data_IF_407477899615
#
_entry.id   IF_407477899615
#
_cell.length_a   1.000
_cell.length_b   1.000
_cell.length_c   1.000
_cell.angle_alpha   90.00
_cell.angle_beta   90.00
_cell.angle_gamma   90.00
#
_symmetry.space_group_name_H-M   'P 1'
#
loop_
_entity.id
_entity.type
_entity.pdbx_description
1 polymer ?
#
# COMPACT_ATOMS: atom_id res chain seq x y z
N UNK A 1 -46.58 -33.42 -50.66
CA UNK A 1 -46.57 -33.75 -49.85
C UNK A 1 -45.58 -32.82 -48.90
N UNK A 2 -45.81 -32.22 -47.91
CA UNK A 2 -45.13 -30.98 -47.07
C UNK A 2 -43.82 -31.29 -47.18
N UNK A 3 -42.61 -30.18 -47.35
CA UNK A 3 -41.42 -29.83 -47.10
C UNK A 3 -41.27 -28.94 -45.54
N UNK A 4 -41.36 -29.77 -44.60
CA UNK A 4 -41.02 -29.89 -42.79
C UNK A 4 -39.93 -28.20 -43.12
N UNK A 5 -40.54 -27.38 -42.30
CA UNK A 5 -39.31 -26.03 -41.67
C UNK A 5 -38.81 -26.92 -40.41
N UNK A 6 -37.46 -26.82 -40.80
CA UNK A 6 -36.76 -26.93 -39.51
C UNK A 6 -36.97 -25.51 -38.70
N UNK A 7 -37.58 -25.99 -37.78
CA UNK A 7 -37.78 -25.05 -36.41
C UNK A 7 -36.15 -24.37 -36.35
N UNK A 8 -35.35 -23.44 -36.56
CA UNK A 8 -34.01 -22.83 -35.86
C UNK A 8 -34.49 -22.82 -34.17
N UNK A 9 -34.03 -23.55 -34.00
CA UNK A 9 -33.58 -23.22 -32.14
C UNK A 9 -32.93 -22.24 -32.14
N UNK A 10 -33.39 -21.26 -31.56
CA UNK A 10 -32.56 -19.88 -31.22
C UNK A 10 -31.82 -20.16 -29.43
N UNK A 11 -30.56 -20.41 -29.81
CA UNK A 11 -29.79 -20.69 -28.77
C UNK A 11 -30.44 -19.60 -27.81
N UNK A 12 -30.52 -19.73 -26.63
CA UNK A 12 -30.75 -18.34 -25.50
C UNK A 12 -28.98 -17.52 -25.88
N UNK A 13 -28.63 -16.28 -26.21
CA UNK A 13 -28.05 -15.56 -26.09
C UNK A 13 -27.60 -15.68 -24.10
N UNK A 14 -26.26 -15.90 -24.25
CA UNK A 14 -25.39 -16.13 -23.31
C UNK A 14 -25.72 -14.73 -22.21
N UNK A 15 -26.48 -14.78 -20.62
CA UNK A 15 -26.34 -14.31 -20.28
C UNK A 15 -25.12 -12.85 -19.76
N UNK A 16 -25.22 -11.58 -19.91
CA UNK A 16 -23.97 -10.73 -19.49
C UNK A 16 -23.71 -11.09 -18.09
N UNK A 17 -23.24 -11.64 -17.22
CA UNK A 17 -22.77 -10.92 -15.97
C UNK A 17 -22.10 -10.18 -15.96
N UNK A 18 -22.38 -9.26 -14.98
CA UNK A 18 -21.63 -7.89 -14.55
C UNK A 18 -21.28 -8.10 -12.82
N UNK A 19 -20.25 -7.83 -13.03
CA UNK A 19 -19.34 -7.74 -11.89
C UNK A 19 -19.23 -6.55 -11.06
N UNK A 20 -18.81 -7.03 -10.17
CA UNK A 20 -18.45 -5.15 -9.30
C UNK A 20 -17.04 -5.54 -9.68
N UNK A 21 -16.32 -4.06 -10.11
CA UNK A 21 -15.03 -4.54 -10.62
C UNK A 21 -13.85 -4.27 -8.93
N UNK A 22 -12.98 -4.85 -9.21
CA UNK A 22 -11.85 -4.58 -7.94
C UNK A 22 -10.22 -4.63 -8.64
N UNK A 23 -9.88 -3.23 -8.52
CA UNK A 23 -8.72 -3.16 -8.53
C UNK A 23 -7.56 -3.22 -7.58
N UNK A 24 -6.98 -4.36 -7.65
CA UNK A 24 -5.78 -4.98 -6.70
C UNK A 24 -4.49 -4.15 -7.32
N UNK A 25 -4.08 -3.63 -6.76
CA UNK A 25 -3.03 -2.88 -7.13
C UNK A 25 -1.50 -3.90 -6.10
N UNK A 26 -0.81 -4.56 -6.87
CA UNK A 26 -0.07 -5.72 -6.86
C UNK A 26 1.08 -5.41 -7.31
N UNK A 27 2.31 -4.68 -7.03
CA UNK A 27 3.48 -4.79 -8.03
C UNK A 27 4.08 -6.21 -8.10
N UNK A 28 4.93 -6.61 -9.44
CA UNK A 28 5.02 -7.56 -9.37
C UNK A 28 6.71 -8.13 -8.76
N UNK A 29 6.86 -6.72 -8.36
CA UNK A 29 8.20 -7.10 -7.87
C UNK A 29 8.07 -5.85 -6.26
N UNK A 30 7.48 -6.78 -5.17
CA UNK A 30 6.42 -5.45 -4.16
C UNK A 30 8.29 -5.74 -3.21
N UNK A 31 7.56 -4.10 -2.38
CA UNK A 31 8.87 -3.29 -1.56
C UNK A 31 8.51 -4.62 -0.11
N UNK A 32 9.66 -4.31 0.73
CA UNK A 32 9.29 -5.49 2.05
C UNK A 32 8.08 -4.77 3.28
N UNK A 33 7.85 -3.31 2.57
CA UNK A 33 6.93 -2.47 3.46
C UNK A 33 5.72 -1.81 2.87
N UNK A 34 5.49 -2.53 1.70
CA UNK A 34 4.20 -1.81 1.09
C UNK A 34 2.98 -2.85 1.03
N UNK A 35 2.39 -2.23 0.88
CA UNK A 35 0.42 -3.55 1.11
C UNK A 35 -0.12 -3.44 -0.59
N UNK A 36 -0.96 -4.30 0.00
CA UNK A 36 -1.66 -4.40 -1.86
C UNK A 36 -2.93 -3.54 -1.17
N UNK A 37 -3.00 -2.51 -2.30
CA UNK A 37 -4.41 -1.59 -2.62
C UNK A 37 -5.29 -2.04 -3.18
N UNK A 38 -6.64 -2.60 -2.53
CA UNK A 38 -7.44 -3.04 -3.56
C UNK A 38 -8.89 -1.40 -3.60
N UNK A 39 -8.63 -0.92 -4.78
CA UNK A 39 -9.79 -0.35 -5.44
C UNK A 39 -11.57 -0.66 -5.76
N UNK A 40 -12.70 -0.37 -5.22
CA UNK A 40 -13.61 -0.57 -5.83
C UNK A 40 -13.98 0.51 -7.01
N UNK A 41 -14.76 0.34 -8.00
CA UNK A 41 -15.77 1.06 -8.42
C UNK A 41 -17.01 1.42 -7.62
N UNK A 42 -17.35 0.71 -6.74
CA UNK A 42 -18.46 1.18 -6.17
C UNK A 42 -18.27 1.27 -4.81
N UNK A 43 -19.08 1.65 -3.62
CA UNK A 43 -19.07 1.49 -2.50
C UNK A 43 -19.53 -0.04 -2.11
N UNK A 44 -19.03 -0.59 -1.59
CA UNK A 44 -19.15 -1.89 -0.72
C UNK A 44 -20.43 -1.93 0.62
N UNK A 45 -21.32 -2.54 -0.15
CA UNK A 45 -22.44 -3.12 1.14
C UNK A 45 -22.12 -3.75 2.20
N UNK A 46 -21.00 -4.85 1.59
CA UNK A 46 -20.56 -5.68 2.59
C UNK A 46 -19.43 -6.49 2.14
N UNK A 47 -18.34 -7.30 3.17
CA UNK A 47 -17.36 -7.36 2.23
C UNK A 47 -16.89 -9.09 3.73
N UNK A 48 -16.59 -9.74 2.83
CA UNK A 48 -15.90 -11.05 3.57
C UNK A 48 -14.23 -11.18 3.50
N UNK A 49 -13.37 -11.03 4.46
CA UNK A 49 -12.09 -11.04 4.24
C UNK A 49 -11.61 -13.03 4.36
N UNK A 50 -12.63 -13.57 5.22
CA UNK A 50 -12.05 -15.16 5.38
C UNK A 50 -12.25 -15.22 3.64
N UNK A 51 -12.82 -14.69 2.64
CA UNK A 51 -12.79 -15.20 1.47
C UNK A 51 -11.56 -14.56 0.66
N UNK A 52 -10.72 -13.56 1.11
CA UNK A 52 -8.97 -13.13 0.62
C UNK A 52 -7.98 -13.94 1.52
N UNK A 53 -7.29 -14.52 0.64
CA UNK A 53 -6.33 -15.48 0.61
C UNK A 53 -4.89 -14.80 0.58
N UNK A 54 -3.67 -14.85 1.32
CA UNK A 54 -2.63 -14.48 1.03
C UNK A 54 -1.49 -15.70 0.87
N UNK A 55 -1.11 -16.26 -0.03
CA UNK A 55 0.17 -17.59 0.62
C UNK A 55 1.26 -17.07 -0.10
N UNK A 56 2.10 -17.46 0.81
CA UNK A 56 3.68 -17.09 0.60
C UNK A 56 4.03 -19.08 -0.34
N UNK A 57 4.99 -18.99 -1.24
CA UNK A 57 5.55 -20.15 -1.88
C UNK A 57 6.41 -20.75 -1.10
N UNK A 58 6.61 -22.08 -0.33
CA UNK A 58 7.36 -22.59 -0.08
C UNK A 58 7.68 -24.04 -0.62
N UNK A 59 8.71 -24.16 -1.08
CA UNK A 59 9.32 -24.99 -1.63
C UNK A 59 8.52 -25.03 -3.36
N UNK A 60 7.38 -25.96 -3.48
CA UNK A 60 6.40 -25.86 -4.60
C UNK A 60 5.38 -25.69 -4.28
N UNK A 61 5.12 -25.77 -2.52
CA UNK A 61 3.44 -25.46 -2.37
C UNK A 61 3.44 -23.95 -1.84
N UNK A 62 2.14 -23.58 -2.20
CA UNK A 62 1.58 -22.53 -1.29
C UNK A 62 0.71 -22.27 0.09
N UNK A 63 1.05 -21.61 0.67
CA UNK A 63 0.77 -21.70 1.61
C UNK A 63 0.05 -20.34 2.67
N UNK A 64 -1.02 -20.75 3.02
CA UNK A 64 -1.91 -19.44 3.53
C UNK A 64 -0.79 -18.64 4.71
N UNK A 65 -1.20 -17.57 4.27
CA UNK A 65 -0.29 -16.32 5.62
C UNK A 65 -1.29 -15.75 6.28
N UNK A 66 -1.20 -15.16 7.71
CA UNK A 66 -1.88 -14.25 7.91
C UNK A 66 -1.60 -12.67 7.64
N UNK A 67 -2.58 -12.18 7.32
CA UNK A 67 -2.63 -10.92 6.96
C UNK A 67 -3.74 -9.99 7.73
N UNK A 68 -3.16 -8.71 8.05
CA UNK A 68 -4.11 -7.46 8.51
C UNK A 68 -5.08 -6.61 7.19
N UNK A 69 -6.06 -5.87 7.65
CA UNK A 69 -6.74 -5.36 6.31
C UNK A 69 -7.26 -3.68 7.11
N UNK A 70 -7.28 -2.53 6.50
CA UNK A 70 -7.83 -1.01 6.71
C UNK A 70 -8.21 -0.86 5.88
N UNK A 71 -9.62 -0.08 5.71
CA UNK A 71 -10.29 0.47 5.49
C UNK A 71 -9.88 2.08 5.35
N UNK A 72 -9.54 2.73 3.74
CA UNK A 72 -8.90 3.95 4.38
C UNK A 72 -10.33 4.84 4.22
N UNK A 73 -9.80 5.77 5.42
CA UNK A 73 -11.04 6.71 5.72
C UNK A 73 -11.35 7.86 5.25
N UNK A 74 -10.44 7.98 4.39
CA UNK A 74 -11.25 9.23 3.32
C UNK A 74 -11.46 8.80 2.04
N UNK A 75 -10.77 7.47 1.35
CA UNK A 75 -11.56 6.71 0.33
C UNK A 75 -11.84 5.56 0.47
N UNK A 76 -13.37 5.75 0.93
CA UNK A 76 -14.29 4.42 1.63
C UNK A 76 -13.99 3.86 0.43
N UNK A 77 -13.89 3.85 -0.46
CA UNK A 77 -13.75 2.77 -1.74
C UNK A 77 -12.36 1.95 -1.83
N UNK A 78 -11.46 2.11 -0.78
CA UNK A 78 -10.29 1.58 -1.09
C UNK A 78 -9.65 1.11 0.11
N UNK A 79 -9.31 -0.06 0.36
CA UNK A 79 -8.46 -1.08 1.62
C UNK A 79 -7.03 -1.18 1.12
N UNK A 80 -6.84 -1.07 2.39
CA UNK A 80 -5.10 -1.62 2.22
C UNK A 80 -5.01 -3.12 2.68
N UNK A 81 -4.24 -4.02 2.37
CA UNK A 81 -4.05 -5.63 2.96
C UNK A 81 -2.25 -5.84 3.15
N UNK A 82 -2.64 -5.35 4.50
CA UNK A 82 -0.92 -5.60 5.14
C UNK A 82 -0.53 -7.32 5.54
N UNK A 83 0.85 -7.76 5.35
CA UNK A 83 1.70 -9.18 5.31
C UNK A 83 2.66 -8.53 5.99
N UNK A 84 3.16 -9.52 6.62
CA UNK A 84 4.43 -9.57 6.94
C UNK A 84 5.62 -10.42 5.65
N UNK A 85 5.49 -9.54 4.65
CA UNK A 85 6.35 -9.92 3.55
C UNK A 85 8.09 -10.37 4.05
N UNK A 86 8.27 -11.37 3.90
CA UNK A 86 9.70 -12.58 3.48
C UNK A 86 10.38 -11.46 2.36
N UNK A 87 11.44 -11.03 2.39
CA UNK A 87 12.44 -10.96 1.35
C UNK A 87 12.55 -11.92 0.46
N UNK A 88 12.95 -11.87 -1.04
CA UNK A 88 13.11 -12.52 -2.12
C UNK A 88 12.30 -14.03 -2.38
N UNK A 89 10.66 -13.74 -1.11
CA UNK A 89 9.63 -14.79 -1.26
C UNK A 89 9.13 -14.42 -2.41
N UNK A 90 8.36 -15.59 -2.73
CA UNK A 90 7.21 -15.50 -3.97
C UNK A 90 5.72 -15.59 -2.58
N UNK A 91 4.68 -14.48 -3.08
CA UNK A 91 3.75 -14.65 -2.79
C UNK A 91 2.32 -14.48 -3.85
N UNK A 92 1.51 -14.48 -3.44
CA UNK A 92 -0.04 -15.01 -4.35
C UNK A 92 -1.22 -14.80 -3.76
N UNK A 93 -1.71 -13.58 -4.21
CA UNK A 93 -2.81 -12.97 -3.81
C UNK A 93 -4.15 -13.48 -4.03
N UNK A 94 -5.60 -13.74 -3.14
CA UNK A 94 -6.49 -14.48 -4.06
C UNK A 94 -7.40 -13.94 -3.40
N UNK A 95 -8.59 -13.32 -4.57
CA UNK A 95 -10.08 -13.06 -3.64
C UNK A 95 -10.85 -14.32 -4.27
N UNK A 96 -12.04 -14.68 -3.47
CA UNK A 96 -12.88 -15.67 -3.75
C UNK A 96 -13.97 -14.80 -4.86
N UNK A 97 -14.83 -15.51 -5.80
CA UNK A 97 -15.78 -14.95 -6.05
C UNK A 97 -17.03 -14.61 -4.76
N UNK A 98 -17.60 -13.57 -4.65
CA UNK A 98 -18.97 -13.17 -3.80
C UNK A 98 -17.64 -12.06 -2.27
N UNK A 99 -16.40 -12.14 -2.38
CA UNK A 99 -15.60 -11.83 -1.32
C UNK A 99 -16.26 -10.44 -0.81
N UNK A 100 -16.38 -9.51 -1.96
CA UNK A 100 -17.20 -8.31 -1.43
C UNK A 100 -18.52 -7.98 -2.44
N UNK A 101 -19.57 -7.42 -2.02
CA UNK A 101 -20.73 -6.74 -2.67
C UNK A 101 -20.69 -5.49 -2.50
N UNK A 102 -21.39 -4.93 -3.88
CA UNK A 102 -21.50 -3.36 -3.81
C UNK A 102 -22.84 -2.60 -3.51
N UNK A 103 -22.95 -1.88 -3.18
CA UNK A 103 -24.33 -1.24 -3.05
C UNK A 103 -25.38 -1.35 -3.95
N UNK A 104 -24.92 -1.81 -5.08
CA UNK A 104 -26.12 -1.99 -6.20
C UNK A 104 -26.22 -3.29 -6.56
N UNK A 105 -25.97 -4.14 -5.57
CA UNK A 105 -26.03 -5.67 -5.44
C UNK A 105 -24.70 -6.56 -6.64
N UNK A 106 -23.92 -5.66 -7.32
CA UNK A 106 -22.95 -6.32 -7.77
C UNK A 106 -21.86 -6.98 -6.88
N UNK A 107 -21.68 -8.03 -7.25
CA UNK A 107 -20.25 -8.98 -6.63
C UNK A 107 -18.96 -8.94 -6.99
N UNK A 108 -17.89 -9.33 -6.49
CA UNK A 108 -16.60 -9.44 -7.17
C UNK A 108 -16.59 -10.84 -7.55
N UNK A 109 -15.74 -10.77 -8.96
CA UNK A 109 -15.46 -12.34 -9.29
C UNK A 109 -14.12 -12.43 -8.62
N UNK A 110 -13.64 -13.99 -9.01
CA UNK A 110 -12.37 -14.79 -8.47
C UNK A 110 -11.08 -13.96 -9.18
N UNK A 111 -10.58 -13.21 -8.45
CA UNK A 111 -9.08 -12.56 -8.88
C UNK A 111 -8.06 -13.29 -8.11
N UNK A 112 -6.90 -13.48 -8.79
CA UNK A 112 -5.33 -13.56 -8.45
C UNK A 112 -4.21 -13.12 -9.28
N UNK A 113 -3.24 -12.86 -8.14
CA UNK A 113 -1.86 -11.99 -8.60
C UNK A 113 -0.76 -12.63 -7.92
N UNK A 114 -0.44 -12.63 -8.46
CA UNK A 114 1.30 -13.09 -8.11
C UNK A 114 2.31 -11.97 -8.01
N UNK A 115 3.47 -12.37 -6.91
CA UNK A 115 4.08 -11.10 -6.58
C UNK A 115 5.42 -11.76 -5.84
N UNK A 116 6.66 -11.54 -6.23
CA UNK A 116 8.08 -11.10 -5.57
C UNK A 116 8.39 -10.01 -4.73
N UNK A 117 8.87 -10.41 -3.48
CA UNK A 117 9.26 -9.43 -2.39
C UNK A 117 10.69 -9.50 -2.91
N UNK A 118 11.26 -7.76 -2.70
CA UNK A 118 12.80 -7.58 -3.32
C UNK A 118 13.63 -7.99 -2.27
N UNK A 119 14.75 -8.19 -2.95
CA UNK A 119 16.05 -8.50 -1.76
C UNK A 119 16.16 -7.36 -1.03
N UNK A 120 16.41 -7.93 0.01
CA UNK A 120 17.62 -6.67 1.33
C UNK A 120 18.89 -6.08 0.51
N UNK A 121 19.66 -6.65 -0.19
CA UNK A 121 20.10 -6.24 -1.29
C UNK A 121 19.97 -5.38 -2.29
N UNK A 122 18.73 -5.02 -3.03
CA UNK A 122 18.03 -4.03 -3.67
C UNK A 122 18.28 -3.45 -3.00
N UNK A 123 18.00 -2.76 -1.93
CA UNK A 123 17.97 -1.89 -0.90
C UNK A 123 18.61 -0.98 -0.50
N UNK A 124 19.27 0.39 -0.18
CA UNK A 124 20.30 0.80 0.36
C UNK A 124 20.24 1.23 1.77
N UNK A 125 20.98 1.64 2.42
CA UNK A 125 20.69 2.37 4.26
C UNK A 125 21.30 3.92 4.14
N UNK A 126 21.06 5.19 4.49
CA UNK A 126 21.22 5.92 4.89
C UNK A 126 21.20 6.38 5.96
N UNK A 127 22.17 6.75 7.13
CA UNK A 127 22.21 6.98 8.56
C UNK A 127 22.74 8.16 8.40
N UNK A 128 22.34 8.88 9.57
CA UNK A 128 22.28 10.66 9.62
C UNK A 128 23.23 10.31 10.99
N UNK A 129 24.11 10.89 11.24
CA UNK A 129 24.72 11.84 12.52
C UNK A 129 24.49 13.11 12.70
N UNK A 130 23.43 13.47 13.18
CA UNK A 130 22.27 14.46 13.75
C UNK A 130 23.54 14.71 15.11
N UNK A 131 24.25 16.40 15.14
CA UNK A 131 25.23 16.41 16.14
C UNK A 131 24.66 17.74 16.32
N UNK A 132 24.63 18.20 17.81
CA UNK A 132 24.49 19.33 18.35
C UNK A 132 22.80 19.79 18.41
N UNK A 133 22.38 18.39 18.42
CA UNK A 133 20.82 18.60 18.30
C UNK A 133 20.29 18.68 20.15
N UNK A 134 19.63 19.65 20.70
CA UNK A 134 19.14 18.76 22.32
C UNK A 134 17.50 19.28 22.14
N UNK A 135 17.18 19.76 21.36
CA UNK A 135 15.40 19.73 21.31
C UNK A 135 14.84 18.13 20.67
N UNK A 136 13.41 17.35 21.05
CA UNK A 136 13.53 16.49 20.13
C UNK A 136 13.20 16.60 18.82
N UNK A 137 13.98 15.88 17.79
CA UNK A 137 14.21 16.27 16.47
C UNK A 137 13.66 15.12 15.66
N UNK A 138 13.32 15.14 13.95
CA UNK A 138 13.38 14.16 13.26
C UNK A 138 13.67 14.41 11.93
N UNK A 139 14.26 13.34 11.50
CA UNK A 139 14.90 13.44 9.87
C UNK A 139 13.62 13.31 9.31
N UNK A 140 13.29 13.47 7.67
CA UNK A 140 12.36 13.51 6.47
C UNK A 140 13.20 13.08 5.58
N UNK A 141 13.39 11.88 4.73
CA UNK A 141 13.53 11.61 3.37
C UNK A 141 12.68 12.22 2.57
N UNK A 142 13.05 12.91 1.79
CA UNK A 142 12.39 13.61 0.78
C UNK A 142 12.22 12.95 -0.56
N UNK A 143 11.40 12.63 -2.05
CA UNK A 143 11.73 12.27 -3.25
C UNK A 143 12.23 13.77 -3.68
N UNK A 144 12.41 14.03 -5.20
CA UNK A 144 12.68 15.10 -5.95
C UNK A 144 11.75 16.00 -6.33
N UNK A 145 10.35 15.88 -5.95
CA UNK A 145 9.17 16.80 -5.53
C UNK A 145 8.70 17.28 -3.79
N UNK A 146 10.05 17.37 -3.37
CA UNK A 146 9.57 17.26 -1.92
C UNK A 146 8.34 16.87 -0.71
N UNK A 147 8.04 15.50 -1.94
CA UNK A 147 7.22 14.55 -1.13
C UNK A 147 7.73 14.29 0.26
N UNK A 148 7.61 13.73 1.29
CA UNK A 148 8.13 13.02 2.59
C UNK A 148 7.72 11.09 1.80
N UNK A 149 8.77 10.38 2.13
CA UNK A 149 8.98 9.32 1.66
C UNK A 149 8.96 8.50 3.00
N UNK A 150 9.58 8.93 3.78
CA UNK A 150 10.17 7.95 5.29
C UNK A 150 10.80 9.47 6.25
N UNK A 151 9.70 9.02 7.55
CA UNK A 151 10.73 9.71 8.54
C UNK A 151 11.23 9.28 9.56
N UNK A 152 12.09 9.46 10.49
CA UNK A 152 12.54 8.74 11.87
C UNK A 152 12.98 9.76 13.01
N UNK A 153 12.77 9.25 13.73
CA UNK A 153 13.22 10.14 15.16
C UNK A 153 14.31 10.64 15.30
N UNK A 154 15.04 11.57 15.76
CA UNK A 154 16.96 11.47 15.96
C UNK A 154 16.70 11.21 17.30
N UNK A 155 17.51 9.83 17.55
CA UNK A 155 17.72 9.00 19.16
C UNK A 155 19.21 8.80 19.12
N UNK A 156 19.58 9.36 20.26
CA UNK A 156 20.99 9.38 20.27
C UNK A 156 21.84 10.03 19.34
N UNK A 157 21.39 11.07 18.73
CA UNK A 157 22.06 11.71 17.72
C UNK A 157 22.05 11.11 16.40
N UNK A 158 21.23 10.22 16.28
CA UNK A 158 21.07 9.17 14.88
C UNK A 158 19.94 9.19 14.44
N UNK A 159 19.64 8.99 12.76
CA UNK A 159 18.39 9.04 12.38
C UNK A 159 18.49 7.77 11.39
N UNK A 160 18.26 6.63 11.34
CA UNK A 160 18.58 5.76 10.59
C UNK A 160 17.67 5.12 9.30
N UNK A 161 17.47 4.97 7.99
CA UNK A 161 16.90 4.86 7.18
C UNK A 161 17.24 3.55 6.27
N UNK A 162 17.03 2.16 7.33
CA UNK A 162 17.03 0.97 6.69
C UNK A 162 16.36 0.61 5.37
N UNK A 163 16.65 -0.32 4.43
CA UNK A 163 15.21 -0.22 3.57
C UNK A 163 15.37 0.84 2.59
N UNK A 164 15.72 1.24 1.83
CA UNK A 164 15.32 2.77 0.73
C UNK A 164 15.96 2.23 -0.26
N UNK A 165 14.51 2.55 -0.99
CA UNK A 165 14.85 2.45 -2.54
C UNK A 165 15.67 2.57 -3.38
N UNK A 166 16.83 2.10 -4.52
CA UNK A 166 17.84 2.53 -4.88
C UNK A 166 16.70 4.50 -6.08
N UNK A 167 17.29 5.46 -5.42
CA UNK A 167 16.80 6.75 -6.18
C UNK A 167 17.69 7.72 -5.33
N UNK A 168 17.19 8.82 -5.89
CA UNK A 168 17.87 10.36 -5.10
C UNK A 168 16.76 11.16 -3.78
N UNK A 169 17.73 10.99 -3.35
CA UNK A 169 16.84 11.25 -2.35
C UNK A 169 17.31 12.73 -1.54
N UNK A 170 16.33 14.37 -1.18
CA UNK A 170 16.59 14.66 -0.25
C UNK A 170 16.51 14.97 0.97
N UNK A 171 17.05 15.28 2.14
CA UNK A 171 17.04 14.90 3.61
C UNK A 171 16.92 16.30 4.20
N UNK A 172 15.66 16.53 5.15
CA UNK A 172 15.43 17.57 6.15
C UNK A 172 15.50 17.77 7.61
N UNK A 173 16.19 18.07 8.35
CA UNK A 173 15.91 17.57 9.98
C UNK A 173 15.27 18.95 10.59
N UNK A 174 14.32 18.62 11.21
CA UNK A 174 12.76 19.03 11.74
C UNK A 174 13.31 19.41 13.30
N UNK A 175 13.65 20.47 14.03
CA UNK A 175 13.80 20.69 15.40
C UNK A 175 12.07 20.55 16.15
N UNK A 176 11.86 19.32 16.63
CA UNK A 176 10.59 19.13 17.11
C UNK A 176 10.51 19.69 18.82
N UNK A 177 9.77 21.05 18.75
CA UNK A 177 10.15 21.88 20.51
C UNK A 177 9.13 21.35 20.71
N UNK A 178 7.84 20.74 19.96
CA UNK A 178 6.76 20.51 20.94
C UNK A 178 6.91 18.90 21.23
N UNK A 179 7.90 18.08 20.42
CA UNK A 179 7.28 16.69 20.55
C UNK A 179 6.54 16.13 19.94
N UNK A 180 5.37 16.28 18.61
CA UNK A 180 4.46 15.57 18.22
C UNK A 180 4.58 14.66 17.16
N UNK A 181 6.02 15.31 16.79
CA UNK A 181 6.65 14.41 15.35
C UNK A 181 5.90 15.10 14.40
N UNK A 182 5.46 16.19 14.25
CA UNK A 182 5.17 16.24 12.56
C UNK A 182 5.63 17.91 13.06
N UNK A 183 5.99 18.58 11.53
CA UNK A 183 6.36 20.01 10.87
C UNK A 183 5.14 20.61 11.38
N UNK A 184 5.75 21.59 12.57
CA UNK A 184 4.62 22.67 13.04
C UNK A 184 4.98 23.92 12.28
N UNK A 185 3.80 24.44 11.24
CA UNK A 185 4.37 25.92 10.99
C UNK A 185 3.59 26.92 12.66
N UNK A 186 4.39 28.09 11.97
CA UNK A 186 4.27 29.30 13.32
C UNK A 186 2.73 29.68 13.62
N UNK A 187 2.34 30.03 15.16
CA UNK A 187 1.04 29.97 15.35
C UNK A 187 0.97 32.04 15.48
N UNK A 188 0.24 32.47 14.57
CA UNK A 188 0.41 33.94 14.93
C UNK A 188 -0.69 34.20 16.46
N UNK A 189 -1.37 33.60 16.72
CA UNK A 189 -2.18 34.04 18.57
C UNK A 189 -1.26 33.27 18.97
N UNK A 190 -0.90 32.79 19.66
CA UNK A 190 0.14 31.90 20.12
C UNK A 190 1.20 32.97 20.49
N UNK A 191 1.84 33.89 19.41
CA UNK A 191 3.75 34.14 18.95
C UNK A 191 4.32 33.01 18.90
N UNK A 192 3.80 31.91 18.50
CA UNK A 192 4.82 30.82 18.37
C UNK A 192 5.44 30.77 16.75
N UNK A 193 6.73 30.84 16.82
CA UNK A 193 7.23 31.05 15.59
C UNK A 193 7.28 29.53 14.74
N UNK A 194 7.29 29.38 13.83
CA UNK A 194 7.51 28.06 12.95
C UNK A 194 8.55 27.34 13.23
N UNK A 195 8.64 26.01 13.36
CA UNK A 195 10.04 24.53 13.31
C UNK A 195 10.93 24.46 12.60
N UNK A 196 12.14 24.99 12.97
CA UNK A 196 13.44 25.06 12.30
C UNK A 196 13.40 23.86 11.33
N UNK A 197 13.89 24.10 10.49
CA UNK A 197 14.16 23.16 9.61
C UNK A 197 15.41 23.47 8.48
N UNK A 198 16.34 22.29 8.74
CA UNK A 198 17.67 22.05 8.13
C UNK A 198 17.77 21.71 7.17
N UNK A 199 18.14 22.08 5.68
CA UNK A 199 17.97 20.86 4.36
C UNK A 199 19.43 20.50 3.98
N UNK A 200 19.82 19.28 3.90
CA UNK A 200 20.74 18.68 3.10
C UNK A 200 20.44 18.24 2.24
N UNK A 201 20.49 18.77 0.97
CA UNK A 201 20.40 18.51 -0.73
C UNK A 201 21.15 17.70 -1.39
N UNK A 202 21.12 16.64 -1.75
CA UNK A 202 21.48 16.06 -2.54
C UNK A 202 21.96 14.20 -1.51
N UNK A 203 21.45 13.24 -1.33
CA UNK A 203 21.74 12.48 -1.26
C UNK A 203 22.21 11.22 -2.26
#
# INVERSE_FOLDING_TARGET
KKKRKEKDSEEPEPEVISFLNINAQVAPSMDVYDYINLTFDDPLQSYDFAAVHVQQKVDTLWKDIPFDYEQDSVRLRTFRVYGDWEPEKEYKFQTDSLAFIGIYGLHTNKMEKSFRVKSLNDYGAIFFNVAEVVTPAFVELLNERDNVLRKAEVVDGKADFPFLTPGKYCARLIEDTNGNGIWDTGNYEEQRQPEKVHYYNQL
#
